data_IF_124473293270
#
_entry.id   IF_124473293270
#
_cell.length_a   1.000
_cell.length_b   1.000
_cell.length_c   1.000
_cell.angle_alpha   90.00
_cell.angle_beta   90.00
_cell.angle_gamma   90.00
#
_symmetry.space_group_name_H-M   'P 1'
#
loop_
_entity.id
_entity.type
_entity.pdbx_description
1 polymer ?
#
# COMPACT_ATOMS: atom_id res chain seq x y z
N UNK A 1 7.73 6.82 -10.32
CA UNK A 1 6.08 5.34 -10.55
C UNK A 1 5.52 6.15 -11.67
N UNK A 2 5.09 5.11 -12.58
CA UNK A 2 4.27 5.31 -13.76
C UNK A 2 2.95 4.71 -13.27
N UNK A 3 1.72 5.74 -12.90
CA UNK A 3 0.70 5.81 -13.18
C UNK A 3 0.02 5.84 -14.10
N UNK A 4 -0.45 4.63 -15.52
CA UNK A 4 -0.92 4.65 -16.48
C UNK A 4 -2.15 5.08 -16.65
N UNK A 5 -3.03 5.77 -16.80
CA UNK A 5 -4.00 6.14 -17.26
C UNK A 5 -4.51 7.65 -17.78
N UNK A 6 -2.88 8.28 -18.50
CA UNK A 6 -3.25 9.46 -19.35
C UNK A 6 -2.39 9.50 -20.44
N UNK A 7 -2.98 8.88 -21.54
CA UNK A 7 -3.05 8.96 -22.99
C UNK A 7 -3.65 8.37 -23.80
N UNK A 8 -4.07 9.21 -24.38
CA UNK A 8 -5.13 8.90 -25.79
C UNK A 8 -4.23 7.41 -26.58
N UNK A 9 -4.70 6.28 -26.87
CA UNK A 9 -3.95 5.40 -27.42
C UNK A 9 -4.39 5.11 -29.18
N UNK A 10 -4.03 6.04 -30.00
CA UNK A 10 -4.09 5.24 -31.07
C UNK A 10 -3.99 3.57 -31.62
N UNK A 11 -4.66 2.63 -32.08
CA UNK A 11 -4.58 1.63 -32.13
C UNK A 11 -2.99 0.91 -32.27
N UNK A 12 -2.20 1.42 -32.54
CA UNK A 12 -0.77 0.81 -32.67
C UNK A 12 0.35 0.91 -31.55
N UNK A 13 -0.28 1.54 -30.32
CA UNK A 13 0.36 1.82 -28.96
C UNK A 13 -0.05 1.05 -27.97
N UNK A 14 -1.13 -0.20 -28.65
CA UNK A 14 -2.04 -1.16 -27.77
C UNK A 14 -0.99 -2.15 -27.33
N UNK A 15 -0.38 -2.50 -28.23
CA UNK A 15 0.68 -3.43 -27.89
C UNK A 15 1.59 -3.20 -26.58
N UNK A 16 2.34 -2.32 -27.12
CA UNK A 16 3.51 -1.90 -25.50
C UNK A 16 3.25 -1.97 -23.98
N UNK A 17 1.96 -2.01 -23.93
CA UNK A 17 1.37 -1.95 -22.24
C UNK A 17 0.96 -3.54 -22.00
N UNK A 18 0.75 -4.58 -23.22
CA UNK A 18 0.13 -5.92 -22.43
C UNK A 18 1.23 -6.63 -21.50
N UNK A 19 2.89 -6.40 -22.24
CA UNK A 19 3.60 -6.94 -20.71
C UNK A 19 3.70 -6.22 -19.39
N UNK A 20 3.00 -4.95 -19.57
CA UNK A 20 3.00 -4.26 -17.93
C UNK A 20 2.35 -4.83 -17.12
N UNK A 21 1.30 -5.61 -17.93
CA UNK A 21 -0.42 -6.23 -17.14
C UNK A 21 -0.10 -7.78 -16.30
N UNK A 22 1.56 -8.59 -17.18
CA UNK A 22 2.01 -9.79 -16.46
C UNK A 22 2.92 -9.58 -15.87
N UNK A 23 3.45 -8.24 -15.16
CA UNK A 23 4.41 -7.77 -14.25
C UNK A 23 4.11 -8.26 -13.01
N UNK A 24 4.87 -8.49 -11.74
CA UNK A 24 4.68 -8.55 -10.45
C UNK A 24 4.15 -7.06 -10.22
N UNK A 25 3.16 -6.70 -9.44
CA UNK A 25 2.19 -5.20 -9.12
C UNK A 25 1.44 -5.32 -7.78
N UNK A 26 1.52 -3.83 -7.55
CA UNK A 26 0.67 -4.09 -6.36
C UNK A 26 -0.54 -3.17 -7.22
N UNK A 27 -1.61 -3.87 -6.13
CA UNK A 27 -3.01 -3.61 -6.51
C UNK A 27 -3.56 -2.65 -5.65
N UNK A 28 -5.08 -2.37 -5.78
CA UNK A 28 -6.11 -1.98 -4.92
C UNK A 28 -6.98 -1.46 -5.32
N UNK A 29 -8.17 -1.60 -4.69
CA UNK A 29 -9.64 -1.47 -4.79
C UNK A 29 -9.82 0.13 -5.21
N UNK A 30 -10.19 0.73 -5.88
CA UNK A 30 -10.52 2.31 -6.28
C UNK A 30 -11.70 2.78 -5.60
N UNK A 31 -12.60 2.02 -5.35
CA UNK A 31 -14.02 2.13 -4.06
C UNK A 31 -13.87 1.00 -2.65
N UNK A 32 -13.55 1.68 -1.39
CA UNK A 32 -13.00 0.81 -0.25
C UNK A 32 -13.90 1.39 0.53
N UNK A 33 -13.63 0.77 2.19
CA UNK A 33 -14.15 0.96 3.23
C UNK A 33 -12.89 1.53 3.83
N UNK A 34 -11.52 0.28 3.30
CA UNK A 34 -10.38 0.50 4.15
C UNK A 34 -9.12 0.72 3.28
N UNK A 35 -8.11 1.22 3.14
CA UNK A 35 -7.44 1.15 1.84
C UNK A 35 -6.31 -0.11 2.11
N UNK A 36 -6.46 -0.95 1.33
CA UNK A 36 -5.31 -2.26 1.57
C UNK A 36 -4.56 -2.29 -0.07
N UNK A 37 -3.29 -2.74 -0.09
CA UNK A 37 -2.97 -2.53 -1.12
C UNK A 37 -1.44 -3.73 -1.23
N UNK A 38 -2.26 -4.74 -1.76
CA UNK A 38 -1.51 -6.31 -2.03
C UNK A 38 -0.43 -6.38 -3.15
N UNK A 39 0.18 -7.45 -2.86
CA UNK A 39 1.10 -7.58 -3.80
C UNK A 39 0.50 -8.91 -5.09
N UNK A 40 0.36 -8.74 -6.26
CA UNK A 40 -0.02 -9.93 -7.18
C UNK A 40 1.58 -10.19 -8.01
N UNK A 41 1.46 -11.61 -8.11
CA UNK A 41 2.66 -12.13 -8.41
C UNK A 41 2.52 -12.04 -10.05
N UNK A 42 3.61 -12.20 -10.89
CA UNK A 42 3.61 -12.33 -12.29
C UNK A 42 2.54 -13.19 -13.10
N UNK A 43 1.94 -12.78 -14.41
CA UNK A 43 1.31 -13.44 -14.97
C UNK A 43 -0.59 -13.69 -14.34
N UNK A 44 -0.67 -13.04 -12.63
CA UNK A 44 -1.57 -12.57 -12.64
C UNK A 44 -2.87 -11.93 -13.38
N UNK A 45 -4.01 -11.93 -13.81
CA UNK A 45 -4.70 -10.88 -13.79
C UNK A 45 -5.74 -10.53 -13.12
N UNK A 46 -6.09 -8.84 -13.10
CA UNK A 46 -7.49 -8.10 -12.34
C UNK A 46 -8.25 -7.90 -13.11
N UNK A 47 -9.06 -7.41 -12.12
CA UNK A 47 -10.34 -6.85 -12.59
C UNK A 47 -10.01 -5.56 -13.22
N UNK A 48 -10.96 -5.00 -13.90
CA UNK A 48 -10.58 -3.54 -14.47
C UNK A 48 -11.14 -2.57 -13.27
N UNK A 49 -12.41 -2.95 -12.68
CA UNK A 49 -12.20 -1.90 -11.13
C UNK A 49 -11.04 -1.68 -10.42
N UNK A 50 -10.08 -2.51 -10.57
CA UNK A 50 -9.14 -2.14 -9.81
C UNK A 50 -8.11 -1.57 -10.24
N UNK A 51 -7.34 -0.47 -9.26
CA UNK A 51 -5.84 0.21 -9.92
C UNK A 51 -4.61 -0.74 -10.00
N UNK A 52 -3.47 -0.80 -10.33
CA UNK A 52 -2.31 -1.32 -10.14
C UNK A 52 -0.92 -0.17 -10.46
N UNK A 53 0.01 -0.62 -9.86
CA UNK A 53 1.25 0.10 -9.92
C UNK A 53 2.10 -1.21 -10.26
N UNK A 54 3.21 -1.01 -11.18
CA UNK A 54 4.27 -1.75 -11.42
C UNK A 54 5.57 -0.61 -11.16
N UNK A 55 6.72 -1.09 -11.00
CA UNK A 55 7.83 -0.59 -10.51
C UNK A 55 8.89 -1.30 -9.76
N UNK A 56 9.77 -1.09 -8.71
CA UNK A 56 11.22 -1.39 -8.28
C UNK A 56 10.44 -1.16 -6.49
N UNK A 57 11.54 -2.26 -5.69
CA UNK A 57 10.68 -2.23 -4.26
C UNK A 57 9.58 -2.26 -3.86
N UNK A 58 9.00 -3.17 -4.65
CA UNK A 58 7.14 -3.10 -4.59
C UNK A 58 6.84 -3.98 -3.11
N UNK A 59 7.94 -4.18 -2.54
CA UNK A 59 7.58 -5.28 -0.83
C UNK A 59 7.84 -3.88 -0.16
N UNK A 60 8.71 -3.10 0.13
CA UNK A 60 8.76 -1.68 0.52
C UNK A 60 7.62 -1.18 0.58
N UNK A 61 7.48 -0.53 -0.74
CA UNK A 61 6.21 0.36 -0.88
C UNK A 61 4.80 -0.19 -0.38
N UNK A 62 5.14 -1.49 -0.57
CA UNK A 62 3.64 -2.07 -0.12
C UNK A 62 3.41 -2.22 1.58
N UNK A 63 4.77 -2.10 2.31
CA UNK A 63 4.81 -1.88 4.15
C UNK A 63 4.75 -0.42 4.03
N UNK A 64 5.09 0.24 3.46
CA UNK A 64 4.59 1.78 3.70
C UNK A 64 3.49 2.09 3.34
N UNK A 65 2.40 1.87 2.02
CA UNK A 65 0.69 2.41 1.36
C UNK A 65 0.12 1.34 2.62
N UNK A 66 0.52 0.37 3.36
CA UNK A 66 -0.19 -0.33 4.38
C UNK A 66 0.02 0.55 5.81
N UNK A 67 0.78 1.12 5.60
CA UNK A 67 0.94 1.57 7.42
C UNK A 67 -0.18 2.60 7.87
N UNK A 68 -0.46 2.56 9.08
CA UNK A 68 -1.18 3.96 9.70
C UNK A 68 -1.21 4.96 9.32
N UNK A 69 0.30 5.85 9.48
CA UNK A 69 0.67 6.72 8.85
C UNK A 69 0.25 6.94 7.67
N UNK A 70 0.12 6.05 6.30
CA UNK A 70 -0.48 6.66 5.23
C UNK A 70 -2.32 6.39 5.54
N UNK A 71 -2.58 5.24 5.92
CA UNK A 71 -3.61 5.74 5.93
C UNK A 71 -4.44 7.05 6.49
N UNK A 72 -4.22 7.36 7.77
CA UNK A 72 -4.12 8.84 8.46
C UNK A 72 -4.08 9.95 7.27
N UNK A 73 -2.94 9.61 6.58
CA UNK A 73 -2.66 10.98 5.94
C UNK A 73 -3.50 11.17 4.60
N UNK A 74 -3.76 9.88 3.80
CA UNK A 74 -4.84 9.68 2.72
C UNK A 74 -6.42 10.06 3.39
N UNK A 75 -6.69 9.67 3.95
CA UNK A 75 -8.02 10.27 4.72
C UNK A 75 -8.36 11.43 4.75
N UNK A 76 -7.09 12.29 4.95
CA UNK A 76 -7.33 14.32 5.14
C UNK A 76 -7.66 14.80 3.66
N UNK A 77 -7.71 14.24 2.43
CA UNK A 77 -7.41 14.58 1.53
C UNK A 77 -8.51 14.01 0.13
N UNK A 78 -8.62 12.31 0.41
CA UNK A 78 -9.45 11.76 -0.54
C UNK A 78 -10.97 12.01 0.11
N UNK A 79 -11.49 11.61 -1.59
CA UNK A 79 -13.01 11.97 -1.36
C UNK A 79 -13.86 10.64 -0.76
N UNK A 80 -15.13 11.52 0.31
CA UNK A 80 -15.98 10.34 0.80
C UNK A 80 -16.85 10.03 -0.71
N UNK A 81 -17.35 8.66 -0.80
CA UNK A 81 -17.89 8.07 -1.82
C UNK A 81 -19.09 7.13 -1.10
N UNK A 82 -20.50 8.36 -0.62
CA UNK A 82 -21.52 7.90 -0.30
C UNK A 82 -20.94 8.34 1.58
N UNK A 83 -21.59 7.38 2.36
CA UNK A 83 -21.47 7.63 3.70
C UNK A 83 -20.66 7.30 4.16
N UNK A 84 -19.85 6.04 4.04
CA UNK A 84 -18.79 5.04 4.37
C UNK A 84 -17.75 4.51 3.76
N UNK A 85 -18.07 4.99 2.18
CA UNK A 85 -17.05 4.63 0.68
C UNK A 85 -15.50 5.67 0.93
N UNK A 86 -14.38 5.24 0.43
CA UNK A 86 -13.79 6.23 -0.08
C UNK A 86 -13.12 5.80 -2.00
N UNK A 87 -13.00 7.00 -2.35
CA UNK A 87 -12.68 6.65 -4.01
C UNK A 87 -10.92 6.75 -3.60
N UNK A 88 -10.43 5.77 -3.88
CA UNK A 88 -9.06 5.82 -4.10
C UNK A 88 -8.58 5.91 -5.55
N UNK A 89 -8.78 6.93 -5.98
CA UNK A 89 -8.36 6.78 -7.41
C UNK A 89 -6.83 6.85 -7.74
N UNK A 90 -6.53 6.80 -8.58
CA UNK A 90 -4.78 6.90 -8.91
C UNK A 90 -4.35 8.50 -8.83
N UNK A 91 -5.11 9.04 -8.74
CA UNK A 91 -4.70 10.67 -8.40
C UNK A 91 -4.47 10.76 -7.32
N UNK A 92 -4.86 10.43 -6.56
CA UNK A 92 -4.62 10.54 -4.71
C UNK A 92 -3.40 9.61 -4.36
N UNK A 93 -3.45 8.27 -4.91
CA UNK A 93 -2.20 7.70 -4.63
C UNK A 93 -0.81 8.30 -5.31
N UNK A 94 -1.14 8.91 -6.71
CA UNK A 94 0.10 9.61 -7.00
C UNK A 94 1.18 10.69 -5.90
N UNK A 95 -0.25 10.99 -5.15
CA UNK A 95 -0.12 12.47 -4.11
C UNK A 95 0.96 11.56 -3.32
N UNK A 96 0.50 10.67 -2.60
CA UNK A 96 1.22 10.24 -1.30
C UNK A 96 2.88 10.31 -1.45
N UNK A 97 3.52 11.04 -0.44
CA UNK A 97 5.06 11.56 -0.30
C UNK A 97 5.60 9.94 0.40
N UNK A 98 6.26 9.49 -0.50
CA UNK A 98 7.02 7.89 -0.18
C UNK A 98 8.61 8.32 -0.13
N UNK A 99 9.01 8.46 0.97
CA UNK A 99 10.61 8.52 1.05
C UNK A 99 11.41 7.69 0.10
N UNK A 100 12.24 8.09 -0.92
CA UNK A 100 13.26 7.25 -1.51
C UNK A 100 14.05 6.60 -0.55
N UNK A 101 14.50 5.11 -1.19
CA UNK A 101 15.74 4.72 -0.50
C UNK A 101 16.94 5.28 -0.36
N UNK A 102 17.62 5.73 0.46
CA UNK A 102 19.14 6.19 0.72
C UNK A 102 19.97 5.72 1.27
N UNK A 103 21.18 5.36 1.33
CA UNK A 103 21.94 4.57 2.52
C UNK A 103 22.31 4.74 3.22
N UNK A 104 21.24 5.72 3.90
CA UNK A 104 21.14 6.16 5.51
C UNK A 104 19.61 5.57 5.97
N UNK A 105 18.59 5.14 5.69
CA UNK A 105 17.33 4.60 5.45
C UNK A 105 17.67 3.13 4.80
N UNK A 106 18.72 2.89 3.96
CA UNK A 106 18.30 1.59 3.54
C UNK A 106 18.04 0.05 4.69
N UNK A 107 19.07 0.22 5.69
CA UNK A 107 18.48 -0.64 7.07
C UNK A 107 17.02 -1.01 7.27
N UNK A 108 16.73 0.45 7.42
CA UNK A 108 14.65 0.37 8.06
C UNK A 108 14.23 0.00 6.72
N UNK A 109 14.66 0.20 5.50
CA UNK A 109 13.53 -0.28 3.94
C UNK A 109 13.97 -1.69 3.96
N UNK A 110 15.39 -1.95 4.70
CA UNK A 110 15.16 -3.91 4.00
C UNK A 110 14.55 -4.29 5.40
N UNK A 111 14.32 -3.48 6.66
CA UNK A 111 13.85 -4.38 7.93
C UNK A 111 11.98 -4.43 7.23
N UNK A 112 11.82 -3.55 6.78
CA UNK A 112 10.64 -3.29 6.30
C UNK A 112 9.99 -4.37 5.15
N UNK A 113 11.03 -4.74 4.48
CA UNK A 113 10.74 -5.37 3.18
C UNK A 113 10.85 -7.19 4.12
N UNK A 114 11.84 -6.93 4.57
CA UNK A 114 11.58 -8.80 5.69
C UNK A 114 10.85 -8.48 6.14
N UNK A 115 10.06 -7.98 6.61
CA UNK A 115 8.87 -7.93 7.75
C UNK A 115 7.22 -8.22 6.63
N UNK A 116 7.29 -7.36 5.43
CA UNK A 116 6.41 -7.70 4.67
C UNK A 116 6.45 -9.20 3.68
N UNK A 117 7.71 -9.71 3.55
CA UNK A 117 7.75 -11.36 3.04
C UNK A 117 7.80 -12.28 4.34
N UNK A 118 7.93 -11.78 5.40
CA UNK A 118 7.16 -13.24 6.73
C UNK A 118 5.62 -12.34 6.68
N UNK A 119 5.01 -11.85 6.16
CA UNK A 119 3.45 -11.75 6.02
C UNK A 119 3.06 -12.03 4.92
N UNK A 120 3.59 -11.94 3.89
CA UNK A 120 3.20 -13.13 2.52
C UNK A 120 3.04 -14.47 2.82
N UNK A 121 4.48 -15.13 3.58
CA UNK A 121 4.71 -16.29 3.82
C UNK A 121 3.68 -16.71 4.81
N UNK A 122 3.36 -15.97 5.97
CA UNK A 122 1.86 -16.45 6.85
C UNK A 122 0.61 -16.34 6.11
N UNK A 123 0.47 -15.09 5.38
CA UNK A 123 -1.25 -15.15 4.98
C UNK A 123 -1.03 -16.17 3.05
N UNK A 124 -0.25 -16.86 2.82
CA UNK A 124 -0.23 -17.44 1.71
C UNK A 124 -0.72 -19.21 2.25
N UNK A 125 0.11 -19.07 3.65
CA UNK A 125 -0.13 -20.83 4.10
C UNK A 125 -1.63 -21.41 4.11
N UNK A 126 -2.24 -22.39 3.54
CA UNK A 126 -3.50 -22.70 3.57
C UNK A 126 -4.39 -22.55 5.21
N UNK A 127 -3.42 -22.67 6.01
CA UNK A 127 -4.39 -22.49 7.69
C UNK A 127 -4.24 -21.61 7.58
N UNK A 128 -4.21 -19.87 7.31
CA UNK A 128 -4.10 -19.01 7.79
C UNK A 128 -5.24 -18.28 7.58
N UNK A 129 -6.25 -18.43 7.64
CA UNK A 129 -7.54 -18.36 7.51
C UNK A 129 -8.29 -18.70 9.29
N UNK A 130 -7.75 -20.09 9.71
CA UNK A 130 -8.17 -20.65 10.79
C UNK A 130 -6.88 -20.59 11.94
N UNK A 131 -5.52 -20.47 11.65
CA UNK A 131 -5.07 -20.62 12.71
C UNK A 131 -4.88 -19.33 12.90
N UNK A 132 -5.57 -18.41 14.50
CA UNK A 132 -5.34 -17.75 14.99
C UNK A 132 -4.05 -17.17 15.55
N UNK A 133 -2.93 -17.66 15.72
CA UNK A 133 -1.34 -17.73 16.32
C UNK A 133 -0.63 -17.11 14.95
N UNK A 134 -1.10 -16.89 13.62
CA UNK A 134 -0.44 -16.60 12.39
C UNK A 134 -1.29 -15.35 12.36
N UNK A 135 -2.47 -15.03 12.47
CA UNK A 135 -3.35 -13.87 12.26
C UNK A 135 -3.08 -12.82 13.38
N UNK A 136 -2.36 -13.61 13.91
CA UNK A 136 -1.88 -12.79 15.81
C UNK A 136 -0.54 -11.87 15.48
N UNK A 137 0.43 -13.01 14.73
CA UNK A 137 1.89 -12.70 14.31
C UNK A 137 1.90 -11.86 13.22
N UNK A 138 0.81 -11.63 11.96
CA UNK A 138 0.71 -10.99 11.21
C UNK A 138 0.45 -9.37 11.50
N UNK A 139 -0.23 -9.25 12.48
CA UNK A 139 -0.91 -7.98 13.67
C UNK A 139 0.36 -7.43 13.51
N UNK A 140 1.21 -8.39 14.54
CA UNK A 140 2.67 -7.52 15.72
C UNK A 140 3.31 -7.36 14.13
N UNK A 141 3.70 -8.21 13.21
CA UNK A 141 4.47 -7.65 11.77
C UNK A 141 4.18 -6.45 11.41
N UNK A 142 2.59 -6.24 11.48
CA UNK A 142 2.00 -5.07 11.03
C UNK A 142 2.10 -3.71 11.85
N UNK A 143 2.21 -3.87 13.32
CA UNK A 143 2.53 -2.85 13.93
C UNK A 143 4.46 -2.23 14.47
N UNK A 144 5.09 -3.42 13.98
CA UNK A 144 6.46 -2.96 14.06
C UNK A 144 6.51 -2.53 12.86
N UNK A 145 5.80 -2.57 11.20
CA UNK A 145 5.87 -1.67 10.36
C UNK A 145 5.57 -0.50 10.31
N UNK A 146 4.62 -0.39 11.35
CA UNK A 146 4.06 0.85 11.58
C UNK A 146 5.16 1.75 12.64
N UNK A 147 5.89 1.05 13.28
CA UNK A 147 6.84 1.47 14.37
C UNK A 147 7.95 1.93 13.36
N UNK A 148 8.77 1.15 12.20
CA UNK A 148 9.61 1.58 11.28
C UNK A 148 9.23 2.91 10.03
N UNK A 149 8.15 3.10 9.73
CA UNK A 149 7.27 4.16 8.91
C UNK A 149 7.16 5.14 10.20
N UNK A 150 7.19 5.50 11.24
CA UNK A 150 6.97 6.30 12.05
C UNK A 150 8.44 6.92 12.32
N UNK A 151 9.42 5.84 12.27
CA UNK A 151 10.93 6.31 12.23
C UNK A 151 11.53 7.02 10.92
N UNK A 152 11.16 6.20 10.00
CA UNK A 152 11.17 6.91 8.94
C UNK A 152 10.77 8.23 8.23
N UNK A 153 9.78 8.66 8.60
CA UNK A 153 8.93 10.04 8.40
C UNK A 153 9.27 10.71 9.48
N UNK A 154 10.21 10.43 10.76
CA UNK A 154 10.86 11.38 11.64
C UNK A 154 9.74 11.88 12.90
N UNK A 155 8.79 11.19 13.04
CA UNK A 155 7.44 11.44 13.63
C UNK A 155 7.77 11.82 14.86
N UNK A 156 6.87 12.49 15.59
CA UNK A 156 7.02 12.71 17.13
C UNK A 156 6.36 11.53 17.97
N UNK A 157 6.47 11.64 19.27
CA UNK A 157 5.09 11.16 20.15
C UNK A 157 3.50 11.52 19.94
N UNK A 158 3.53 12.84 20.06
CA UNK A 158 2.59 13.26 19.63
C UNK A 158 1.82 13.21 18.74
N UNK A 159 2.59 13.45 17.56
CA UNK A 159 1.99 13.04 16.24
C UNK A 159 1.54 11.52 15.90
N UNK A 160 2.32 10.58 16.59
CA UNK A 160 1.65 9.29 16.86
C UNK A 160 0.52 9.10 18.02
N UNK A 161 1.39 9.50 18.89
CA UNK A 161 -0.38 9.21 19.08
C UNK A 161 -1.83 9.69 18.82
N UNK A 162 -1.71 10.84 17.99
CA UNK A 162 -2.88 11.79 17.15
C UNK A 162 -2.78 10.45 15.96
N UNK A 163 -2.36 10.03 14.95
CA UNK A 163 -2.01 8.81 14.08
C UNK A 163 -3.53 7.57 14.66
N UNK A 164 -2.64 7.21 16.36
CA UNK A 164 -3.10 5.74 16.51
C UNK A 164 -4.54 6.07 17.49
N UNK A 165 -4.74 7.38 18.09
CA UNK A 165 -6.18 7.80 18.71
C UNK A 165 -7.17 7.75 17.85
N UNK A 166 -6.88 8.32 16.49
CA UNK A 166 -8.06 8.00 15.55
C UNK A 166 -9.19 9.22 15.94
N UNK A 167 -8.44 10.52 16.15
CA UNK A 167 -9.31 11.20 16.87
C UNK A 167 -9.24 12.51 15.31
N UNK A 168 -10.77 12.48 14.99
CA UNK A 168 -11.12 12.95 14.02
C UNK A 168 -11.86 14.24 14.64
N UNK A 169 -11.28 15.49 14.16
CA UNK A 169 -11.83 16.49 14.13
C UNK A 169 -12.90 16.78 12.95
N UNK A 170 -13.70 16.09 13.29
CA UNK A 170 -14.94 16.30 12.79
C UNK A 170 -15.87 17.45 13.43
N UNK A 171 -15.47 18.11 12.32
CA UNK A 171 -16.21 19.37 12.38
C UNK A 171 -17.85 19.79 11.60
#
# INVERSE_FOLDING_TARGET
>A
MRCLLKRYITQTKVADYYPEFEKEKVVWQRVTKQFQFCIVPRGMYILDSMAFMTGKNLRYLTGILNSKLIDFYVKTYVHLYGDKGFLLSNQYVERIPLPPITPQNQPLADQIVSLVDQILSLTQSPDYETSKEKQEKVKEFEKEIDRLVYELYGLTEEEIKLIEGGEYCTM
#
